data_IF_626334274339
#
_entry.id   IF_626334274339
#
_cell.length_a   1.000
_cell.length_b   1.000
_cell.length_c   1.000
_cell.angle_alpha   90.00
_cell.angle_beta   90.00
_cell.angle_gamma   90.00
#
_symmetry.space_group_name_H-M   'P 1'
#
loop_
_entity.id
_entity.type
_entity.pdbx_description
1 polymer ?
#
# COMPACT_ATOMS: atom_id res chain seq x y z
N UNK A 1 12.06 -5.42 10.54
CA UNK A 1 11.24 -4.30 10.23
C UNK A 1 9.94 -4.90 9.87
N UNK A 2 9.01 -4.14 10.19
CA UNK A 2 7.37 -4.17 9.78
C UNK A 2 6.39 -3.48 9.13
N UNK A 3 6.19 -3.53 8.12
CA UNK A 3 4.74 -2.45 7.35
C UNK A 3 4.79 -0.97 8.53
N UNK A 4 4.75 -1.51 9.66
CA UNK A 4 4.46 -0.36 10.27
C UNK A 4 5.76 0.73 10.09
N UNK A 5 6.94 0.03 10.58
CA UNK A 5 8.12 0.57 10.21
C UNK A 5 8.62 1.24 9.08
N UNK A 6 7.70 0.73 8.07
CA UNK A 6 8.70 1.39 6.61
C UNK A 6 7.63 2.33 6.02
N UNK A 7 6.13 2.65 6.66
CA UNK A 7 4.94 3.49 6.59
C UNK A 7 5.71 4.57 7.52
N UNK A 8 6.22 4.79 8.48
CA UNK A 8 6.91 5.66 9.62
C UNK A 8 7.58 6.13 8.94
N UNK A 9 8.83 5.76 7.81
CA UNK A 9 9.58 6.09 7.29
C UNK A 9 9.41 6.46 5.90
N UNK A 10 8.15 6.13 5.28
CA UNK A 10 8.18 6.41 3.85
C UNK A 10 6.23 7.11 3.73
N UNK A 11 6.44 8.51 3.44
CA UNK A 11 4.71 8.97 3.58
C UNK A 11 3.81 8.37 2.33
N UNK A 12 4.77 8.28 1.11
CA UNK A 12 4.42 7.34 0.25
C UNK A 12 3.73 5.56 0.10
N UNK A 13 4.63 5.09 1.33
CA UNK A 13 4.47 3.61 1.36
C UNK A 13 3.15 3.39 2.87
N UNK A 14 3.26 4.62 3.46
CA UNK A 14 1.95 4.75 4.59
C UNK A 14 1.01 4.95 3.66
N UNK A 15 0.35 6.34 3.29
CA UNK A 15 -0.64 6.10 2.21
C UNK A 15 -1.02 4.86 1.38
N UNK A 16 -0.37 3.88 0.71
CA UNK A 16 -0.13 3.18 0.02
C UNK A 16 -0.88 1.92 0.91
N UNK A 17 -0.17 2.01 2.07
CA UNK A 17 -0.44 0.54 3.41
C UNK A 17 -1.95 0.89 3.94
N UNK A 18 -2.14 2.21 3.76
CA UNK A 18 -3.57 2.91 4.50
C UNK A 18 -4.80 2.66 2.83
N UNK A 19 -4.28 3.01 2.14
CA UNK A 19 -5.53 2.62 1.17
C UNK A 19 -5.83 1.47 1.15
N UNK A 20 -4.81 0.64 1.40
CA UNK A 20 -5.15 -0.63 1.39
C UNK A 20 -6.08 -1.21 2.55
N UNK A 21 -5.74 -0.69 3.74
CA UNK A 21 -6.94 -1.23 4.81
C UNK A 21 -8.04 -0.21 5.17
N UNK A 22 -7.91 0.27 3.43
CA UNK A 22 -9.60 1.44 3.46
C UNK A 22 -9.73 2.34 4.99
N UNK A 23 -8.27 2.77 4.88
CA UNK A 23 -8.29 4.03 6.06
C UNK A 23 -7.61 5.31 5.30
N UNK A 24 -7.74 4.93 4.22
CA UNK A 24 -7.59 6.54 3.50
C UNK A 24 -7.98 6.83 1.98
N UNK A 25 -8.85 7.76 1.84
CA UNK A 25 -9.31 8.55 0.70
C UNK A 25 -8.88 9.41 -0.11
N UNK A 26 -8.72 9.77 -1.46
CA UNK A 26 -8.17 11.02 -1.75
C UNK A 26 -8.91 11.86 -1.35
N UNK A 27 -8.50 12.95 -1.20
CA UNK A 27 -9.61 14.25 -1.19
C UNK A 27 -10.23 14.66 -3.00
N UNK A 28 -11.41 14.01 -2.71
CA UNK A 28 -12.22 14.29 -3.95
C UNK A 28 -12.70 15.18 -4.47
N UNK A 29 -12.76 16.60 -3.44
CA UNK A 29 -13.26 17.66 -3.54
C UNK A 29 -12.69 18.33 -4.12
N UNK A 30 -10.65 18.66 -4.42
CA UNK A 30 -9.47 18.89 -4.80
C UNK A 30 -9.86 18.20 -6.08
N UNK A 31 -9.86 17.07 -6.35
CA UNK A 31 -9.88 15.95 -7.14
C UNK A 31 -10.91 16.13 -8.68
N UNK A 32 -12.15 16.75 -8.45
CA UNK A 32 -13.02 17.14 -8.66
C UNK A 32 -13.50 15.99 -9.72
N UNK A 33 -13.44 15.26 -8.62
CA UNK A 33 -14.08 13.66 -9.13
C UNK A 33 -15.47 13.64 -9.13
N UNK A 34 -16.39 13.00 -9.77
CA UNK A 34 -17.64 12.62 -9.44
C UNK A 34 -18.02 11.46 -8.24
N UNK A 35 -18.85 11.55 -7.85
CA UNK A 35 -19.27 10.80 -6.71
C UNK A 35 -19.71 8.92 -7.47
N UNK A 36 -19.87 9.45 -8.54
CA UNK A 36 -20.18 7.88 -9.17
C UNK A 36 -18.78 6.73 -9.91
N UNK A 37 -17.90 7.77 -9.97
CA UNK A 37 -16.30 6.95 -10.56
C UNK A 37 -15.83 7.23 -8.95
N UNK A 38 -15.59 7.68 -7.78
CA UNK A 38 -14.90 7.43 -6.88
C UNK A 38 -14.85 5.72 -6.18
N UNK A 39 -16.11 5.02 -6.61
CA UNK A 39 -15.78 3.55 -5.71
C UNK A 39 -15.06 2.69 -7.01
N UNK A 40 -15.11 3.03 -7.99
CA UNK A 40 -13.71 2.30 -9.42
C UNK A 40 -12.92 2.61 -9.10
N UNK A 41 -12.01 3.98 -8.86
CA UNK A 41 -11.55 4.72 -8.72
C UNK A 41 -10.19 4.15 -7.10
N UNK A 42 -10.98 4.39 -6.33
CA UNK A 42 -10.84 3.48 -4.98
C UNK A 42 -10.29 1.76 -4.87
N UNK A 43 -10.93 1.03 -5.84
CA UNK A 43 -10.86 -0.13 -5.76
C UNK A 43 -9.51 -0.48 -6.89
N UNK A 44 -9.04 0.64 -7.77
CA UNK A 44 -8.27 0.66 -8.50
C UNK A 44 -6.94 0.61 -7.66
N UNK A 45 -7.18 2.16 -6.65
CA UNK A 45 -6.23 2.38 -6.00
C UNK A 45 -5.47 1.87 -4.71
N UNK A 46 -6.55 0.60 -4.50
CA UNK A 46 -6.29 -0.98 -3.69
C UNK A 46 -5.31 -1.67 -4.51
N UNK A 47 -5.81 -1.97 -5.65
CA UNK A 47 -5.09 -2.42 -6.53
C UNK A 47 -3.60 -2.54 -6.88
N UNK A 48 -3.46 -0.80 -7.08
CA UNK A 48 -2.42 -0.39 -7.57
C UNK A 48 -1.29 -0.67 -6.49
N UNK A 49 -2.52 -0.15 -5.32
CA UNK A 49 -1.10 -0.18 -3.88
C UNK A 49 -0.69 -1.64 -3.44
N UNK A 50 -1.25 -2.50 -3.96
CA UNK A 50 -0.76 -4.03 -3.57
C UNK A 50 0.86 -4.09 -4.88
N UNK A 51 0.24 -3.49 -5.55
CA UNK A 51 1.47 -4.54 -6.66
C UNK A 51 2.70 -2.96 -6.06
N UNK A 52 2.46 -2.11 -6.07
CA UNK A 52 3.52 -1.10 -5.17
C UNK A 52 4.11 -1.49 -4.07
N UNK A 53 3.52 -1.66 -3.19
CA UNK A 53 3.85 -1.96 -1.96
C UNK A 53 4.66 -3.21 -1.63
N UNK A 54 4.61 -3.86 -2.83
CA UNK A 54 5.59 -5.34 -3.08
C UNK A 54 6.71 -4.68 -3.98
N UNK A 55 6.57 -4.11 -4.74
CA UNK A 55 7.87 -3.79 -5.79
C UNK A 55 8.73 -3.02 -4.87
N UNK A 56 7.94 -2.17 -3.69
CA UNK A 56 9.19 -1.23 -2.80
C UNK A 56 9.71 -2.50 -1.63
N UNK A 57 8.91 -3.28 -1.39
CA UNK A 57 9.91 -4.20 -0.49
C UNK A 57 11.00 -4.75 -1.03
N UNK A 58 10.29 -5.55 -2.36
CA UNK A 58 11.49 -6.36 -2.93
C UNK A 58 12.57 -5.74 -3.37
N UNK A 59 12.06 -4.27 -3.84
CA UNK A 59 13.59 -3.09 -4.08
C UNK A 59 14.48 -2.75 -2.99
N UNK A 60 13.54 -2.99 -1.54
CA UNK A 60 14.60 -2.62 -0.19
C UNK A 60 15.20 -3.79 0.04
N UNK A 61 14.85 -5.58 0.18
CA UNK A 61 15.37 -6.39 0.00
C UNK A 61 16.67 -6.72 -1.23
N UNK A 62 16.88 -6.31 -2.47
CA UNK A 62 17.89 -6.38 -3.18
C UNK A 62 18.64 -5.26 -2.97
N UNK A 63 18.29 -4.33 -2.51
CA UNK A 63 19.47 -3.16 -1.86
C UNK A 63 20.16 -3.86 -0.29
N UNK A 64 19.27 -4.66 0.38
CA UNK A 64 20.18 -4.90 1.35
C UNK A 64 19.72 -3.90 2.33
N UNK A 65 18.30 -2.76 2.49
CA UNK A 65 18.12 -1.91 3.24
C UNK A 65 17.04 -2.61 4.26
N UNK A 66 16.60 -4.03 4.06
CA UNK A 66 15.90 -4.78 4.63
C UNK A 66 16.63 -6.22 4.61
N UNK A 67 15.97 -7.11 6.06
CA UNK A 67 16.33 -8.72 5.41
C UNK A 67 15.36 -9.41 4.57
N UNK A 68 15.96 -10.56 3.96
CA UNK A 68 14.75 -11.15 3.13
C UNK A 68 13.85 -11.56 4.19
N UNK A 69 14.17 -12.26 5.46
CA UNK A 69 12.60 -12.77 5.90
C UNK A 69 11.46 -11.80 6.71
N UNK A 70 12.19 -10.26 6.91
CA UNK A 70 11.36 -9.43 6.60
C UNK A 70 10.42 -9.04 5.83
N UNK A 71 11.37 -8.89 4.33
CA UNK A 71 10.45 -8.88 3.06
C UNK A 71 9.56 -9.88 2.95
N UNK A 72 9.75 -11.26 3.03
CA UNK A 72 8.98 -12.14 3.01
C UNK A 72 7.36 -12.12 4.03
N UNK A 73 7.88 -11.88 4.88
CA UNK A 73 6.95 -11.83 6.68
C UNK A 73 5.63 -10.46 5.52
N UNK A 74 6.60 -9.22 5.34
CA UNK A 74 5.70 -8.34 5.10
C UNK A 74 5.46 -8.59 3.69
N UNK A 75 5.51 -9.06 2.78
CA UNK A 75 4.99 -9.43 1.55
C UNK A 75 3.96 -10.62 1.98
N UNK A 76 3.46 -11.87 2.78
CA UNK A 76 2.29 -12.33 3.16
C UNK A 76 1.31 -11.22 3.88
N UNK A 77 1.40 -10.34 4.57
CA UNK A 77 0.84 -9.33 5.46
C UNK A 77 0.18 -8.95 3.99
N UNK A 78 0.70 -8.15 3.66
CA UNK A 78 0.23 -7.60 2.39
C UNK A 78 -0.86 -8.79 1.26
N UNK A 79 -0.95 -9.67 1.36
CA UNK A 79 -1.42 -10.94 0.69
C UNK A 79 -2.86 -11.04 1.78
N UNK A 80 -2.55 -11.21 2.68
CA UNK A 80 -3.93 -11.04 3.97
C UNK A 80 -4.45 -10.16 3.83
N UNK A 81 -4.11 -9.01 4.24
CA UNK A 81 -4.67 -7.53 3.77
C UNK A 81 -5.76 -7.61 2.57
N UNK A 82 -5.13 -7.98 1.44
CA UNK A 82 -5.40 -8.44 0.05
C UNK A 82 -6.89 -8.72 0.16
N UNK A 83 -6.36 -10.22 0.73
CA UNK A 83 -7.94 -10.93 0.88
C UNK A 83 -8.58 -10.34 1.53
N UNK A 84 -9.02 -9.61 2.78
CA UNK A 84 -9.84 -9.03 3.11
C UNK A 84 -10.56 -8.58 2.76
N UNK A 85 -10.26 -7.68 1.31
CA UNK A 85 -10.83 -6.53 0.93
C UNK A 85 -11.91 -6.93 -0.07
#
# INVERSE_FOLDING_TARGET
>A
MTLKDLAARSPSFDMRLRSLQGSWEPDWEKLRIDVKDRPALVRQTRRDSVLWLYGYIVALADKKLIDVGDAERMQCEILDLKDAL
#
